data_IF_893227336658
#
_entry.id   IF_893227336658
#
_cell.length_a   1.000
_cell.length_b   1.000
_cell.length_c   1.000
_cell.angle_alpha   90.00
_cell.angle_beta   90.00
_cell.angle_gamma   90.00
#
_symmetry.space_group_name_H-M   'P 1'
#
loop_
_entity.id
_entity.type
_entity.pdbx_description
1 polymer ?
#
# COMPACT_ATOMS: atom_id res chain seq x y z
N UNK A 1 -8.09 12.93 -10.10
CA UNK A 1 -6.74 12.40 -10.10
C UNK A 1 -6.70 11.41 -9.36
N UNK A 2 -7.13 10.01 -9.98
CA UNK A 2 -6.90 9.07 -9.17
C UNK A 2 -5.34 8.40 -8.80
N UNK A 3 -5.10 8.09 -8.12
CA UNK A 3 -3.61 8.21 -7.27
C UNK A 3 -3.71 6.39 -7.35
N UNK A 4 -2.29 6.07 -7.96
CA UNK A 4 -2.24 4.66 -8.83
C UNK A 4 -1.42 4.52 -7.21
N UNK A 5 -1.46 2.88 -6.76
CA UNK A 5 -1.43 2.18 -5.44
C UNK A 5 -2.36 2.54 -4.31
N UNK A 6 -3.48 3.00 -4.62
CA UNK A 6 -4.13 2.97 -3.63
C UNK A 6 -5.28 2.22 -3.39
N UNK A 7 -6.13 1.42 -2.33
CA UNK A 7 -7.11 0.55 -2.30
C UNK A 7 -8.24 0.75 -3.43
N UNK A 8 -8.51 1.84 -3.55
CA UNK A 8 -9.47 2.82 -4.38
C UNK A 8 -8.91 2.56 -6.17
N UNK A 9 -7.98 2.66 -6.43
CA UNK A 9 -7.20 2.18 -7.72
C UNK A 9 -7.15 0.74 -7.72
N UNK A 10 -6.60 -0.35 -7.10
CA UNK A 10 -6.92 -1.67 -7.22
C UNK A 10 -8.29 -2.39 -7.38
N UNK A 11 -9.50 -1.76 -6.49
CA UNK A 11 -10.68 -2.16 -7.60
C UNK A 11 -11.20 -1.28 -8.62
N UNK A 12 -10.46 -0.05 -9.11
CA UNK A 12 -11.24 0.79 -10.12
C UNK A 12 -11.74 1.35 -9.85
N UNK A 13 -12.39 1.86 -8.74
CA UNK A 13 -12.86 2.63 -8.17
C UNK A 13 -12.97 4.49 -7.90
N UNK A 14 -13.53 5.19 -7.96
CA UNK A 14 -13.30 6.56 -7.52
C UNK A 14 -13.37 6.33 -6.11
N UNK A 15 -12.44 7.62 -5.04
CA UNK A 15 -12.61 7.48 -3.67
C UNK A 15 -14.12 8.21 -3.73
N UNK A 16 -14.94 8.97 -4.18
CA UNK A 16 -16.75 9.62 -3.94
C UNK A 16 -17.40 8.22 -4.09
N UNK A 17 -16.46 6.85 -4.04
CA UNK A 17 -17.41 5.57 -4.90
C UNK A 17 -18.17 5.30 -3.83
N UNK A 18 -19.71 4.67 -3.97
CA UNK A 18 -20.61 4.35 -2.54
C UNK A 18 -20.24 2.81 -2.35
N UNK A 19 -20.50 2.73 -1.29
CA UNK A 19 -20.50 1.07 -0.62
C UNK A 19 -20.80 0.17 -1.72
N UNK A 20 -21.70 0.29 -2.43
CA UNK A 20 -22.61 -1.02 -3.30
C UNK A 20 -21.63 -0.86 -4.97
N UNK A 21 -21.70 0.29 -5.01
CA UNK A 21 -20.17 0.84 -6.14
C UNK A 21 -18.61 -0.49 -5.98
N UNK A 22 -18.71 -0.25 -4.80
CA UNK A 22 -16.95 -0.68 -4.21
C UNK A 22 -17.54 -2.03 -4.18
N UNK A 23 -18.43 -2.56 -3.82
CA UNK A 23 -18.92 -3.87 -3.61
C UNK A 23 -19.42 -4.93 -5.00
N UNK A 24 -19.66 -4.20 -5.68
CA UNK A 24 -19.41 -4.77 -7.40
C UNK A 24 -18.25 -4.86 -7.65
N UNK A 25 -17.36 -3.97 -7.36
CA UNK A 25 -15.91 -3.43 -8.22
C UNK A 25 -15.30 -4.79 -7.45
N UNK A 26 -15.39 -4.99 -6.08
CA UNK A 26 -14.65 -6.01 -5.18
C UNK A 26 -15.08 -7.21 -5.93
N UNK A 27 -16.26 -7.70 -6.55
CA UNK A 27 -16.81 -9.14 -6.56
C UNK A 27 -16.33 -9.04 -8.34
N UNK A 28 -16.08 -8.13 -9.09
CA UNK A 28 -15.80 -8.34 -10.23
C UNK A 28 -14.11 -8.35 -10.11
N UNK A 29 -13.33 -7.46 -9.18
CA UNK A 29 -11.96 -8.02 -9.11
C UNK A 29 -11.76 -9.32 -8.88
N UNK A 30 -12.55 -9.73 -7.70
CA UNK A 30 -11.75 -11.30 -7.48
C UNK A 30 -12.65 -12.18 -8.77
N UNK A 31 -13.74 -12.13 -9.28
CA UNK A 31 -13.45 -12.91 -10.47
C UNK A 31 -12.64 -12.78 -11.65
N UNK A 32 -11.90 -11.77 -11.67
CA UNK A 32 -11.02 -11.44 -12.77
C UNK A 32 -9.60 -12.48 -12.56
N UNK A 33 -9.62 -12.67 -11.32
CA UNK A 33 -7.92 -13.04 -10.84
C UNK A 33 -8.40 -14.84 -10.92
N UNK A 34 -9.40 -15.18 -10.63
CA UNK A 34 -9.82 -16.67 -10.31
C UNK A 34 -9.20 -17.29 -11.32
N UNK A 35 -8.52 -18.15 -9.96
CA UNK A 35 -7.55 -19.70 -11.45
C UNK A 35 -8.33 -20.04 -12.38
N UNK A 36 -9.76 -20.57 -12.54
CA UNK A 36 -10.53 -21.00 -13.51
C UNK A 36 -11.07 -19.71 -14.54
N UNK A 37 -10.84 -18.54 -14.82
CA UNK A 37 -10.37 -18.13 -15.49
C UNK A 37 -9.00 -17.16 -16.53
N UNK A 38 -8.29 -17.61 -15.53
CA UNK A 38 -6.89 -17.36 -15.54
C UNK A 38 -6.04 -18.85 -16.10
N UNK A 39 -6.11 -19.76 -15.55
CA UNK A 39 -5.39 -20.84 -16.14
C UNK A 39 -3.96 -20.72 -15.39
N UNK A 40 -3.94 -19.81 -14.50
CA UNK A 40 -2.38 -19.89 -13.58
C UNK A 40 -2.68 -20.15 -12.62
N UNK A 41 -1.93 -20.01 -11.88
CA UNK A 41 -2.06 -20.17 -10.22
C UNK A 41 -2.22 -19.36 -9.90
N UNK A 42 -3.54 -19.09 -8.98
CA UNK A 42 -4.57 -17.66 -8.44
C UNK A 42 -3.14 -16.98 -7.86
N UNK A 43 -2.79 -16.13 -8.11
CA UNK A 43 -2.13 -14.68 -7.50
C UNK A 43 -2.38 -14.29 -6.06
N UNK A 44 -2.57 -15.26 -4.96
CA UNK A 44 -2.83 -15.11 -3.92
C UNK A 44 -2.71 -14.13 -3.20
N UNK A 45 -1.28 -13.49 -3.28
CA UNK A 45 -1.28 -12.39 -2.57
C UNK A 45 -2.37 -11.22 -3.28
N UNK A 46 -2.37 -11.11 -4.67
CA UNK A 46 -3.46 -9.97 -5.15
C UNK A 46 -5.08 -10.35 -4.49
N UNK A 47 -5.53 -11.94 -4.27
CA UNK A 47 -6.60 -12.38 -3.54
C UNK A 47 -7.02 -11.80 -2.20
N UNK A 48 -5.43 -11.90 -1.57
CA UNK A 48 -5.53 -11.03 -0.09
C UNK A 48 -5.47 -9.76 -0.24
N UNK A 49 -4.80 -9.18 -0.76
CA UNK A 49 -4.94 -7.50 -1.87
C UNK A 49 -6.42 -7.18 -1.86
N UNK A 50 -7.24 -7.73 -2.67
CA UNK A 50 -8.45 -7.44 -2.73
C UNK A 50 -9.73 -7.60 -1.25
N UNK A 51 -9.24 -8.67 -0.82
CA UNK A 51 -9.89 -9.26 0.63
C UNK A 51 -9.29 -8.08 1.54
N UNK A 52 -8.33 -7.51 1.58
CA UNK A 52 -8.00 -6.45 2.23
C UNK A 52 -8.27 -5.10 1.98
N UNK A 53 -8.31 -4.75 0.93
CA UNK A 53 -9.21 -3.14 -0.20
C UNK A 53 -10.96 -3.49 0.94
N UNK A 54 -11.69 -4.37 0.49
CA UNK A 54 -12.90 -5.39 1.25
C UNK A 54 -13.04 -4.69 2.75
N UNK A 55 -12.04 -5.25 3.37
CA UNK A 55 -11.93 -5.47 5.31
C UNK A 55 -11.85 -3.71 5.30
N UNK A 56 -10.86 -2.80 4.60
CA UNK A 56 -10.92 -1.56 4.75
C UNK A 56 -12.37 -0.72 4.13
N UNK A 57 -13.01 -1.24 3.22
CA UNK A 57 -14.62 -0.69 2.63
C UNK A 57 -15.46 -0.91 3.31
N UNK A 58 -15.88 -2.34 3.83
CA UNK A 58 -16.88 -2.50 4.56
C UNK A 58 -17.64 -2.02 5.19
N UNK A 59 -17.24 -1.44 6.31
CA UNK A 59 -17.43 -0.51 7.43
C UNK A 59 -16.71 0.62 7.28
N UNK A 60 -17.76 2.11 7.33
CA UNK A 60 -17.66 3.16 7.23
C UNK A 60 -16.37 3.81 7.84
N UNK A 61 -16.19 3.20 9.18
CA UNK A 61 -15.26 3.38 10.83
C UNK A 61 -13.73 3.43 9.66
N UNK A 62 -13.53 1.82 9.20
CA UNK A 62 -12.68 2.01 8.65
C UNK A 62 -11.90 2.65 7.46
N UNK A 63 -13.18 2.53 6.81
CA UNK A 63 -13.02 3.31 5.39
C UNK A 63 -12.62 5.04 5.92
N UNK A 64 -13.50 5.45 6.83
CA UNK A 64 -12.59 6.96 7.25
C UNK A 64 -11.25 6.59 7.73
N UNK A 65 -11.11 5.88 8.46
CA UNK A 65 -9.60 6.04 9.10
C UNK A 65 -8.66 5.37 7.85
N UNK A 66 -8.69 4.79 6.66
CA UNK A 66 -7.99 4.70 5.51
C UNK A 66 -7.74 5.91 4.90
N UNK A 67 -8.91 6.39 4.63
CA UNK A 67 -9.29 8.42 3.82
C UNK A 67 -8.68 9.18 4.15
N UNK A 68 -8.24 8.87 5.72
CA UNK A 68 -7.29 10.07 6.77
C UNK A 68 -6.15 9.47 6.19
N UNK A 69 -5.35 8.19 6.29
CA UNK A 69 -4.38 7.84 5.59
C UNK A 69 -3.85 8.37 4.51
N UNK A 70 -4.75 8.63 3.49
CA UNK A 70 -4.18 8.84 2.12
C UNK A 70 -4.34 10.57 2.31
N UNK A 71 -4.88 11.09 3.18
CA UNK A 71 -4.67 12.45 2.99
C UNK A 71 -3.89 12.71 3.47
N UNK A 72 -3.33 12.19 4.45
CA UNK A 72 -2.13 12.34 5.49
C UNK A 72 -0.62 11.93 4.64
N UNK A 73 -0.83 10.89 3.83
CA UNK A 73 0.27 10.71 3.05
C UNK A 73 0.24 11.43 1.67
N UNK A 74 -0.89 12.14 1.07
CA UNK A 74 -0.68 13.20 0.11
C UNK A 74 -0.22 14.55 0.48
N UNK A 75 -0.38 15.09 2.00
CA UNK A 75 -0.28 16.08 2.84
C UNK A 75 1.20 16.01 2.50
N UNK A 76 2.22 14.72 2.84
CA UNK A 76 3.47 14.40 3.28
C UNK A 76 4.07 14.67 1.88
N UNK A 77 3.26 14.09 0.45
CA UNK A 77 4.17 14.18 -0.55
C UNK A 77 3.95 15.77 -1.14
N UNK A 78 2.79 16.88 -0.68
CA UNK A 78 2.37 18.12 -1.12
C UNK A 78 3.23 18.91 -0.68
N UNK A 79 3.34 18.78 0.27
CA UNK A 79 4.89 19.91 1.25
C UNK A 79 6.15 19.33 0.33
N UNK A 80 6.59 20.54 -0.79
CA UNK A 80 7.24 20.98 -1.83
C UNK A 80 9.25 20.10 -1.65
N UNK A 81 8.96 19.45 -0.67
CA UNK A 81 10.62 18.76 -0.08
C UNK A 81 10.59 17.62 0.01
N UNK A 82 9.64 16.44 -0.12
CA UNK A 82 9.81 15.10 -0.30
C UNK A 82 10.57 14.83 -0.85
N UNK A 83 11.87 15.10 -1.56
CA UNK A 83 12.63 15.05 -2.10
C UNK A 83 13.86 15.62 -1.11
N UNK A 84 13.73 16.83 -0.29
CA UNK A 84 14.78 17.50 0.42
C UNK A 84 14.91 17.28 1.87
N UNK A 85 13.70 16.35 2.10
CA UNK A 85 13.67 15.45 3.17
C UNK A 85 14.04 13.81 2.91
N UNK A 86 13.98 13.16 2.09
CA UNK A 86 14.47 12.14 1.70
C UNK A 86 15.68 12.02 1.84
N UNK A 87 16.18 10.94 2.59
CA UNK A 87 17.96 10.93 2.99
C UNK A 87 18.22 9.79 1.97
N UNK A 88 17.09 8.76 1.53
CA UNK A 88 17.45 7.44 0.52
C UNK A 88 15.72 7.03 -0.13
N UNK A 89 15.97 6.35 -1.19
CA UNK A 89 14.67 5.72 -1.84
C UNK A 89 15.21 3.89 -2.02
N UNK A 90 14.32 3.48 -1.34
CA UNK A 90 14.25 1.84 -1.38
C UNK A 90 12.72 1.89 -2.51
N UNK A 91 13.40 0.65 -3.22
CA UNK A 91 12.49 0.42 -4.52
C UNK A 91 12.59 -1.05 -4.50
N UNK A 92 11.31 -1.84 -3.81
CA UNK A 92 11.06 -3.06 -3.61
C UNK A 92 11.22 -3.93 -4.90
N UNK A 93 11.89 -4.90 -4.92
CA UNK A 93 12.05 -5.71 -6.28
C UNK A 93 11.39 -7.13 -5.97
N UNK A 94 11.08 -7.54 -6.79
CA UNK A 94 10.08 -9.33 -6.40
C UNK A 94 10.53 -9.86 -5.22
N UNK A 95 11.63 -10.09 -5.01
CA UNK A 95 12.64 -10.85 -3.67
C UNK A 95 11.68 -9.82 -2.88
N UNK A 96 12.34 -8.88 -2.14
CA UNK A 96 11.85 -7.59 -0.88
C UNK A 96 9.81 -7.81 -1.26
N UNK A 97 9.73 -8.23 -1.89
CA UNK A 97 8.15 -8.25 -2.05
C UNK A 97 7.66 -9.79 -1.35
N UNK A 98 8.62 -10.53 -2.02
CA UNK A 98 8.24 -11.68 -1.48
C UNK A 98 8.56 -12.24 0.37
N UNK A 99 9.73 -11.60 0.41
CA UNK A 99 10.24 -11.49 2.14
C UNK A 99 9.24 -10.80 2.63
N UNK A 100 8.71 -9.82 2.45
CA UNK A 100 7.46 -9.10 2.87
C UNK A 100 6.20 -9.95 3.23
N UNK A 101 6.07 -10.69 2.25
CA UNK A 101 4.54 -11.22 1.71
C UNK A 101 4.61 -12.59 2.78
N UNK A 102 5.78 -13.16 3.11
CA UNK A 102 6.02 -14.38 3.38
C UNK A 102 6.14 -13.83 5.28
N UNK A 103 7.00 -13.37 5.23
CA UNK A 103 7.57 -13.36 6.75
C UNK A 103 6.46 -12.28 7.97
N UNK A 104 5.99 -11.52 6.79
CA UNK A 104 4.94 -10.40 7.82
C UNK A 104 5.62 -9.23 7.41
N UNK A 105 6.86 -8.68 7.33
CA UNK A 105 7.70 -7.41 7.52
C UNK A 105 9.36 -7.59 7.00
N UNK A 106 9.46 -5.77 6.05
CA UNK A 106 10.94 -6.12 5.18
C UNK A 106 11.76 -4.95 6.46
N UNK A 107 12.89 -5.28 6.62
CA UNK A 107 13.97 -4.76 7.42
C UNK A 107 14.31 -3.72 6.12
N UNK A 108 14.94 -2.30 6.26
CA UNK A 108 14.98 -1.38 5.42
C UNK A 108 16.30 -0.68 6.35
N UNK A 109 17.44 -0.86 6.07
CA UNK A 109 18.85 -0.52 6.43
C UNK A 109 18.59 1.12 6.66
N UNK A 110 19.14 1.93 8.10
CA UNK A 110 18.85 3.29 7.46
C UNK A 110 20.70 3.52 7.23
N UNK A 111 20.15 4.03 6.05
CA UNK A 111 21.59 4.83 5.21
C UNK A 111 22.50 6.09 6.10
N UNK A 112 21.82 6.08 7.20
CA UNK A 112 22.48 7.50 8.38
C UNK A 112 22.99 6.76 9.87
N UNK A 113 22.33 5.71 10.17
CA UNK A 113 22.75 5.08 11.44
C UNK A 113 22.71 3.83 11.76
N UNK A 114 22.78 3.31 12.47
CA UNK A 114 22.99 1.42 12.42
C UNK A 114 21.47 1.17 12.92
N UNK A 115 20.55 1.89 12.93
CA UNK A 115 18.73 1.38 12.98
C UNK A 115 18.20 1.23 11.76
N UNK A 116 17.03 0.11 11.95
CA UNK A 116 16.12 -0.39 11.04
C UNK A 116 15.06 0.34 11.19
N UNK A 117 14.68 0.49 9.79
CA UNK A 117 13.33 0.96 9.35
C UNK A 117 12.43 -0.74 9.45
N UNK A 118 11.77 -0.83 9.69
CA UNK A 118 10.46 -1.94 9.47
C UNK A 118 9.61 -1.57 8.21
N UNK A 119 9.08 -2.32 7.49
CA UNK A 119 7.90 -2.20 7.23
C UNK A 119 7.31 -3.45 6.93
N UNK A 120 5.92 -3.14 7.66
CA UNK A 120 5.10 -4.62 7.55
C UNK A 120 4.36 -4.85 6.43
N UNK A 121 3.20 -5.97 6.36
CA UNK A 121 2.83 -6.25 4.93
C UNK A 121 1.01 -5.48 5.48
N UNK A 122 1.19 -4.61 6.35
CA UNK A 122 0.19 -4.04 6.73
C UNK A 122 0.43 -2.57 6.06
N UNK A 123 1.69 -2.11 6.76
CA UNK A 123 1.90 -0.64 5.78
C UNK A 123 1.63 -0.72 4.91
N UNK A 124 2.89 -1.93 3.69
CA UNK A 124 2.54 -2.16 2.38
C UNK A 124 1.32 -2.21 1.73
N UNK A 125 0.12 -3.24 2.44
CA UNK A 125 -1.15 -2.69 1.89
C UNK A 125 -1.83 -1.58 1.66
N UNK A 126 -1.63 -0.71 2.82
CA UNK A 126 -2.09 1.06 3.26
C UNK A 126 -1.43 1.76 2.15
N UNK A 127 -0.34 1.74 1.47
CA UNK A 127 0.28 2.38 1.18
C UNK A 127 0.49 2.86 -0.21
N UNK A 128 0.47 3.92 -0.61
CA UNK A 128 0.03 4.63 -2.09
C UNK A 128 1.40 3.66 -3.04
N UNK A 129 1.63 3.96 -4.34
CA UNK A 129 2.97 3.76 -5.04
C UNK A 129 4.03 4.13 -4.28
N UNK A 130 4.41 4.79 -3.22
CA UNK A 130 5.47 5.25 -2.59
C UNK A 130 5.11 5.70 -0.87
N UNK A 131 5.28 5.86 -0.51
CA UNK A 131 5.73 6.47 1.28
C UNK A 131 6.41 6.64 1.60
N UNK A 132 6.83 7.32 2.70
CA UNK A 132 8.34 7.92 3.80
C UNK A 132 8.15 7.20 5.10
N UNK A 133 8.90 6.25 5.14
CA UNK A 133 9.46 5.81 6.53
C UNK A 133 9.89 6.04 7.67
N UNK A 134 10.01 6.80 8.21
CA UNK A 134 11.21 7.78 9.28
C UNK A 134 12.06 6.52 10.07
N UNK A 135 12.83 6.74 10.01
CA UNK A 135 14.15 5.84 10.74
C UNK A 135 13.83 6.24 12.52
N UNK A 136 13.24 5.07 12.95
CA UNK A 136 13.28 5.60 14.53
C UNK A 136 14.34 6.16 15.29
N UNK A 137 15.80 6.04 15.04
CA UNK A 137 16.60 6.19 15.96
C UNK A 137 17.61 7.59 15.37
N UNK A 138 17.34 7.87 14.52
CA UNK A 138 17.57 9.41 13.38
C UNK A 138 16.73 10.56 13.00
N UNK A 139 15.66 10.35 12.67
CA UNK A 139 14.04 10.96 11.86
C UNK A 139 14.51 10.69 10.60
N UNK A 140 15.42 10.17 9.63
CA UNK A 140 15.91 10.61 8.76
C UNK A 140 14.65 9.60 7.72
N UNK A 141 14.44 9.92 6.78
CA UNK A 141 13.14 9.48 5.89
C UNK A 141 13.79 8.76 4.69
N UNK A 142 13.11 7.41 4.64
CA UNK A 142 13.54 6.76 3.59
C UNK A 142 11.94 6.96 2.50
N UNK A 143 11.98 7.52 1.42
CA UNK A 143 11.13 6.97 0.34
C UNK A 143 11.01 5.28 -0.10
N UNK A 144 9.87 4.42 0.28
CA UNK A 144 9.70 2.90 -0.41
C UNK A 144 8.81 3.26 -1.47
N UNK A 145 9.50 2.53 -2.77
CA UNK A 145 8.40 2.61 -3.83
C UNK A 145 8.04 1.37 -4.05
N UNK A 146 7.07 0.89 -4.15
CA UNK A 146 5.98 -0.75 -4.02
C UNK A 146 7.20 -1.37 -5.55
#
# INVERSE_FOLDING_TARGET
MQDLGTLYSLLQVKETATIDEIKIAYHSYLRRIHPDKTGIQSNQNEIEMGKFAWSQFKDPQTRRIYDKYLAEERLRRSKNDADALTTSIQTLNEEDRSILLNNGALIIPCTRCDGDLLLTVEDYKWMLETSLLECPACSMMTQVVK
#
